data_IF_019486909954
#
_entry.id   IF_019486909954
#
_cell.length_a   1.000
_cell.length_b   1.000
_cell.length_c   1.000
_cell.angle_alpha   90.00
_cell.angle_beta   90.00
_cell.angle_gamma   90.00
#
_symmetry.space_group_name_H-M   'P 1'
#
loop_
_entity.id
_entity.type
_entity.pdbx_description
1 polymer ?
#
# COMPACT_ATOMS: atom_id res chain seq x y z
N UNK A 1 -9.41 4.04 -24.36
CA UNK A 1 -10.32 3.56 -23.11
C UNK A 1 -9.69 4.44 -22.55
N UNK A 2 -10.24 5.61 -21.24
CA UNK A 2 -9.40 6.42 -20.78
C UNK A 2 -9.25 6.12 -19.47
N UNK A 3 -7.94 6.57 -18.96
CA UNK A 3 -7.38 5.49 -17.40
C UNK A 3 -8.29 5.88 -16.77
N UNK A 4 -8.37 6.98 -16.47
CA UNK A 4 -9.74 7.52 -15.12
C UNK A 4 -10.78 6.69 -14.95
N UNK A 5 -11.53 6.31 -16.39
CA UNK A 5 -12.81 5.42 -16.57
C UNK A 5 -12.26 4.34 -15.85
N UNK A 6 -11.68 3.68 -15.96
CA UNK A 6 -11.41 2.45 -15.94
C UNK A 6 -11.00 2.54 -14.06
N UNK A 7 -10.39 3.19 -13.72
CA UNK A 7 -9.84 3.67 -12.09
C UNK A 7 -11.27 3.79 -11.82
N UNK A 8 -12.42 4.55 -11.92
CA UNK A 8 -13.37 4.43 -11.37
C UNK A 8 -14.27 3.22 -11.21
N UNK A 9 -13.83 3.02 -12.69
CA UNK A 9 -15.10 1.14 -12.36
C UNK A 9 -14.55 0.39 -11.39
N UNK A 10 -13.30 0.58 -11.53
CA UNK A 10 -12.41 -0.72 -10.14
C UNK A 10 -12.80 -0.24 -8.86
N UNK A 11 -12.79 1.57 -8.32
CA UNK A 11 -13.45 1.69 -7.14
C UNK A 11 -14.48 0.89 -7.20
N UNK A 12 -15.83 1.29 -7.73
CA UNK A 12 -17.06 1.33 -8.03
C UNK A 12 -17.65 -0.10 -6.70
N UNK A 13 -17.15 -1.26 -6.59
CA UNK A 13 -17.80 -2.51 -6.01
C UNK A 13 -17.14 -1.77 -4.57
N UNK A 14 -16.41 -0.69 -3.84
CA UNK A 14 -16.13 -1.01 -2.69
C UNK A 14 -16.68 0.42 -2.03
N UNK A 15 -17.50 1.26 -2.78
CA UNK A 15 -18.33 2.27 -2.78
C UNK A 15 -19.85 1.44 -1.52
N UNK A 16 -20.58 2.35 -0.41
CA UNK A 16 -21.21 1.92 -0.15
C UNK A 16 -22.79 2.42 -0.88
N UNK A 17 -23.87 1.80 -0.56
CA UNK A 17 -24.95 2.33 -1.58
C UNK A 17 -25.15 3.51 -1.31
N UNK A 18 -25.40 4.58 -2.63
CA UNK A 18 -25.70 6.10 -2.34
C UNK A 18 -24.22 6.86 -2.19
N UNK A 19 -23.14 6.24 -1.96
CA UNK A 19 -22.13 7.08 -1.86
C UNK A 19 -21.31 6.98 -3.56
N UNK A 20 -20.82 8.48 -3.51
CA UNK A 20 -20.43 9.07 -4.65
C UNK A 20 -19.13 9.13 -4.94
N UNK A 21 -18.56 8.69 -5.90
CA UNK A 21 -17.08 8.82 -5.84
C UNK A 21 -16.55 10.32 -6.81
N UNK A 22 -15.69 11.29 -5.70
CA UNK A 22 -15.51 12.72 -6.06
C UNK A 22 -14.20 12.34 -7.32
N UNK A 23 -12.85 11.88 -6.59
CA UNK A 23 -11.60 11.42 -7.28
C UNK A 23 -11.42 10.21 -7.04
N UNK A 24 -10.35 10.12 -8.03
CA UNK A 24 -9.48 8.70 -8.15
C UNK A 24 -8.30 9.06 -8.45
N UNK A 25 -7.04 8.37 -8.09
CA UNK A 25 -5.94 8.07 -8.64
C UNK A 25 -5.05 6.89 -8.47
N UNK A 26 -4.61 6.51 -9.27
CA UNK A 26 -3.25 5.80 -9.04
C UNK A 26 -2.02 5.83 -8.53
N UNK A 27 -1.73 5.34 -7.10
CA UNK A 27 -0.38 5.86 -6.81
C UNK A 27 0.31 4.92 -5.61
N UNK A 28 1.19 5.15 -5.34
CA UNK A 28 2.54 4.36 -5.08
C UNK A 28 2.86 4.95 -3.43
N UNK A 29 3.89 4.41 -2.77
CA UNK A 29 4.54 4.86 -1.65
C UNK A 29 5.63 6.07 -2.17
N UNK A 30 5.77 7.43 -1.15
CA UNK A 30 7.20 7.77 -1.58
C UNK A 30 8.39 7.18 -1.47
N UNK A 31 9.73 7.58 -2.32
CA UNK A 31 10.61 6.44 -2.03
C UNK A 31 11.22 6.72 -1.00
N UNK A 32 11.71 6.15 -0.03
CA UNK A 32 12.18 6.29 1.23
C UNK A 32 11.03 6.22 2.60
N UNK A 33 9.69 6.33 2.24
CA UNK A 33 9.04 5.67 3.27
C UNK A 33 9.05 4.46 3.72
N UNK A 34 9.76 4.03 5.28
CA UNK A 34 9.97 3.06 5.60
C UNK A 34 9.08 1.84 5.00
N UNK A 35 10.05 0.60 5.30
CA UNK A 35 8.54 -0.34 5.37
C UNK A 35 8.12 -0.40 6.81
N UNK A 36 6.90 -1.14 7.56
CA UNK A 36 6.58 -1.12 8.40
C UNK A 36 7.36 -2.61 9.69
N UNK A 37 7.67 -2.09 10.85
CA UNK A 37 8.22 -3.31 10.94
C UNK A 37 7.18 -4.77 11.30
N UNK A 38 8.19 -5.73 11.16
CA UNK A 38 7.17 -7.20 10.80
C UNK A 38 6.04 -7.01 12.26
N UNK A 39 6.60 -7.04 13.87
CA UNK A 39 5.35 -6.95 14.62
C UNK A 39 4.08 -6.18 14.78
N UNK A 40 3.91 -5.36 13.68
CA UNK A 40 3.07 -4.23 13.49
C UNK A 40 2.23 -4.79 12.41
N UNK A 41 2.50 -6.05 11.13
CA UNK A 41 1.96 -6.66 10.57
C UNK A 41 1.34 -8.36 10.74
N UNK A 42 -0.10 -8.34 10.25
CA UNK A 42 -0.76 -9.29 10.62
C UNK A 42 0.19 -10.32 10.42
N UNK A 43 -0.04 -11.72 10.95
CA UNK A 43 0.61 -13.00 10.51
C UNK A 43 0.48 -13.25 9.05
N UNK A 44 1.04 -13.85 8.15
CA UNK A 44 0.74 -14.35 6.76
C UNK A 44 -0.15 -15.41 6.92
N UNK A 45 -1.36 -15.52 6.69
CA UNK A 45 -1.96 -16.69 6.17
C UNK A 45 -1.53 -17.62 4.94
N UNK A 46 -1.51 -18.92 5.72
CA UNK A 46 -0.42 -19.69 5.37
C UNK A 46 -1.71 -20.08 3.47
N UNK A 47 -0.50 -19.96 2.80
CA UNK A 47 -1.12 -20.12 1.07
C UNK A 47 -2.05 -21.83 1.16
N UNK A 48 -2.93 -21.93 0.07
CA UNK A 48 -3.72 -22.98 -0.17
C UNK A 48 -2.89 -24.08 -0.33
N UNK A 49 -1.51 -23.74 -0.86
CA UNK A 49 -0.23 -24.88 -1.61
C UNK A 49 -0.25 -25.23 0.01
N UNK A 50 0.78 -24.10 0.79
CA UNK A 50 1.35 -24.46 2.50
C UNK A 50 0.29 -25.40 3.30
N UNK A 51 -0.86 -25.37 3.30
CA UNK A 51 -2.38 -25.64 3.99
C UNK A 51 -2.38 -27.46 3.31
N UNK A 52 -2.37 -27.29 1.47
CA UNK A 52 -1.80 -28.86 1.24
C UNK A 52 -1.02 -29.60 1.99
N UNK A 53 0.11 -29.20 2.01
CA UNK A 53 1.29 -29.79 2.17
C UNK A 53 1.01 -30.01 3.53
N UNK A 54 0.86 -29.13 4.71
CA UNK A 54 0.56 -29.04 5.89
C UNK A 54 -0.31 -30.17 6.05
N UNK A 55 -1.58 -30.69 5.51
CA UNK A 55 -2.62 -31.76 5.49
C UNK A 55 -1.71 -32.96 4.89
N UNK A 56 -1.00 -33.42 4.10
CA UNK A 56 -0.42 -34.22 3.39
C UNK A 56 0.76 -34.62 4.49
N UNK A 57 1.14 -34.13 5.76
CA UNK A 57 2.25 -34.43 6.45
C UNK A 57 1.72 -35.44 7.17
N UNK A 58 2.55 -36.42 7.82
CA UNK A 58 2.22 -37.41 8.60
C UNK A 58 2.39 -36.80 9.96
N UNK A 59 1.76 -36.84 11.13
CA UNK A 59 1.77 -36.23 12.73
C UNK A 59 2.95 -35.75 13.38
N UNK A 60 4.00 -36.73 13.10
CA UNK A 60 5.32 -36.43 14.00
C UNK A 60 6.07 -35.06 13.10
N UNK A 61 5.81 -35.22 11.71
CA UNK A 61 6.05 -34.34 10.94
C UNK A 61 5.30 -32.84 11.11
N UNK A 62 4.17 -33.05 11.11
CA UNK A 62 3.24 -31.99 11.42
C UNK A 62 3.75 -31.13 12.28
N UNK A 63 4.44 -31.78 14.05
CA UNK A 63 4.62 -30.83 15.39
C UNK A 63 6.25 -30.42 14.69
N UNK A 64 7.14 -30.94 13.79
CA UNK A 64 8.39 -30.64 13.13
C UNK A 64 8.07 -29.28 12.46
N UNK A 65 6.98 -28.98 11.87
CA UNK A 65 6.99 -27.94 10.42
C UNK A 65 6.65 -26.79 11.54
N UNK A 66 5.44 -27.25 12.44
CA UNK A 66 5.21 -26.04 13.33
C UNK A 66 6.25 -25.63 14.24
N UNK A 67 7.10 -26.47 14.60
CA UNK A 67 8.28 -26.39 15.38
C UNK A 67 9.49 -25.44 14.74
N UNK A 68 9.93 -26.28 13.30
CA UNK A 68 10.36 -25.83 12.56
C UNK A 68 9.96 -24.10 11.77
N UNK A 69 8.75 -23.75 12.11
CA UNK A 69 7.94 -22.33 11.37
C UNK A 69 8.36 -21.28 12.39
N UNK A 70 9.18 -21.66 13.54
CA UNK A 70 9.73 -20.54 14.56
C UNK A 70 10.89 -19.94 14.02
N UNK A 71 11.82 -20.49 12.88
CA UNK A 71 12.76 -19.90 12.01
C UNK A 71 12.62 -20.28 10.61
N UNK A 72 11.79 -18.96 9.72
CA UNK A 72 11.50 -19.34 8.45
C UNK A 72 12.68 -19.03 7.41
N UNK A 73 13.56 -18.49 7.95
CA UNK A 73 14.85 -18.12 6.98
C UNK A 73 15.51 -19.26 6.34
N UNK A 74 15.35 -20.45 6.34
CA UNK A 74 16.43 -21.15 6.03
C UNK A 74 16.00 -22.72 5.07
N UNK A 75 14.49 -22.27 4.80
CA UNK A 75 14.40 -23.20 3.56
C UNK A 75 13.12 -23.06 2.46
N UNK A 76 12.89 -22.58 1.64
CA UNK A 76 12.10 -22.70 0.67
C UNK A 76 12.70 -21.20 -1.30
N UNK A 77 13.02 -21.58 -2.23
CA UNK A 77 13.74 -21.22 -2.82
C UNK A 77 12.72 -19.40 -3.23
N UNK A 78 11.64 -20.01 -3.09
CA UNK A 78 10.56 -18.87 -3.51
C UNK A 78 10.69 -17.51 -2.56
N UNK A 79 10.64 -17.79 -1.50
CA UNK A 79 11.13 -16.80 -0.16
C UNK A 79 12.55 -16.50 0.03
N UNK A 80 13.35 -17.03 -0.52
CA UNK A 80 14.58 -16.78 -1.08
C UNK A 80 14.42 -15.98 -2.41
N UNK A 81 13.46 -15.80 -3.35
CA UNK A 81 13.33 -14.99 -4.53
C UNK A 81 12.74 -13.80 -3.80
N UNK A 82 11.62 -13.75 -2.72
CA UNK A 82 10.87 -12.61 -2.10
C UNK A 82 11.76 -11.30 -1.12
N UNK A 83 12.42 -12.71 -0.40
CA UNK A 83 14.02 -11.92 0.24
C UNK A 83 15.03 -11.51 -0.31
N UNK A 84 15.28 -11.93 -1.67
CA UNK A 84 16.27 -11.60 -2.38
C UNK A 84 16.38 -10.26 -3.19
N UNK A 85 14.70 -10.17 -3.64
CA UNK A 85 14.12 -9.06 -3.75
C UNK A 85 13.93 -7.99 -2.85
N UNK A 86 13.23 -8.28 -1.27
CA UNK A 86 13.76 -7.30 -0.66
C UNK A 86 14.68 -6.68 0.25
N UNK A 87 16.18 -7.59 0.13
CA UNK A 87 17.09 -7.22 0.70
C UNK A 87 17.78 -6.58 -0.01
N UNK A 88 18.13 -6.07 -1.08
CA UNK A 88 18.67 -5.15 -1.80
C UNK A 88 17.75 -3.64 -1.38
N UNK A 89 16.00 -3.65 -1.25
CA UNK A 89 15.11 -2.39 -1.07
C UNK A 89 15.91 -1.95 0.66
N UNK A 90 16.46 -2.89 1.29
CA UNK A 90 16.26 -1.88 2.80
C UNK A 90 17.39 -1.26 3.14
N UNK A 91 18.43 -1.80 2.09
CA UNK A 91 19.80 -0.70 2.19
C UNK A 91 19.39 0.51 1.09
N UNK A 92 19.43 0.05 -0.06
CA UNK A 92 18.09 1.33 -1.51
C UNK A 92 17.79 2.31 -0.55
N UNK A 93 16.47 1.60 0.30
CA UNK A 93 15.73 2.60 1.40
C UNK A 93 16.37 3.76 1.83
N UNK A 94 17.89 2.88 2.91
CA UNK A 94 18.32 4.10 3.56
C UNK A 94 19.23 5.31 2.76
N UNK A 95 20.48 4.44 1.68
CA UNK A 95 20.43 5.37 0.58
C UNK A 95 19.03 6.58 -0.32
N UNK A 96 17.82 6.56 0.02
CA UNK A 96 16.74 6.73 -0.92
C UNK A 96 16.45 7.50 0.02
N UNK A 97 16.05 7.52 1.54
CA UNK A 97 15.93 8.06 2.23
C UNK A 97 16.97 9.64 2.18
N UNK A 98 18.00 9.25 3.05
CA UNK A 98 19.02 10.06 2.72
C UNK A 98 19.16 11.26 1.27
N UNK A 99 19.13 10.49 0.21
CA UNK A 99 18.55 11.58 -1.16
C UNK A 99 17.24 12.17 -1.26
N UNK A 100 16.41 11.48 -0.65
CA UNK A 100 14.87 11.80 -0.99
C UNK A 100 14.14 12.62 -0.29
N UNK A 101 15.32 12.70 0.98
CA UNK A 101 14.51 13.45 2.42
C UNK A 101 13.56 12.14 3.24
N UNK A 102 13.10 12.60 4.31
CA UNK A 102 12.09 12.21 4.99
C UNK A 102 10.64 12.34 4.43
N UNK A 103 10.41 11.15 4.16
CA UNK A 103 8.80 10.87 3.18
C UNK A 103 7.52 10.73 4.09
N UNK A 104 7.93 10.05 5.72
CA UNK A 104 6.92 9.97 6.41
C UNK A 104 7.02 10.69 7.81
N UNK A 105 6.10 11.24 7.90
CA UNK A 105 6.09 12.02 9.63
C UNK A 105 5.35 11.38 10.66
N UNK A 106 5.45 11.01 11.67
CA UNK A 106 4.58 10.85 13.18
C UNK A 106 4.83 9.70 13.54
N UNK A 107 6.19 8.74 12.67
CA UNK A 107 5.72 7.16 13.53
C UNK A 107 4.83 6.48 13.10
N UNK A 108 5.38 5.22 13.80
CA UNK A 108 4.04 4.23 13.42
C UNK A 108 2.54 4.09 13.93
N UNK A 109 2.46 4.74 14.83
CA UNK A 109 1.49 5.40 15.96
C UNK A 109 0.27 6.14 15.28
N UNK A 110 0.53 6.70 14.32
CA UNK A 110 0.22 8.64 13.97
C UNK A 110 -0.92 7.66 12.68
N UNK A 111 -1.48 8.14 12.03
CA UNK A 111 -2.48 8.04 11.43
C UNK A 111 -2.01 8.08 10.01
N UNK A 112 -0.79 8.10 9.47
CA UNK A 112 0.45 8.31 8.53
C UNK A 112 1.00 6.67 8.91
N UNK A 113 1.61 6.50 9.98
CA UNK A 113 2.01 4.89 10.18
C UNK A 113 1.08 4.23 10.20
N UNK A 114 -0.29 4.09 10.81
CA UNK A 114 -1.27 2.99 10.20
C UNK A 114 -1.91 3.30 8.94
N UNK A 115 -2.00 4.17 8.02
CA UNK A 115 -1.85 3.86 6.89
C UNK A 115 -1.06 3.48 6.14
N UNK A 116 0.74 3.10 6.33
CA UNK A 116 1.52 3.08 5.77
C UNK A 116 1.45 1.50 5.83
N UNK A 117 1.05 0.94 7.50
CA UNK A 117 0.89 -0.24 7.85
C UNK A 117 -0.36 -1.00 6.92
N UNK A 118 -1.41 -0.50 6.98
CA UNK A 118 -2.42 -0.68 6.32
C UNK A 118 -2.34 -1.39 4.93
N UNK A 119 -1.62 -0.20 4.11
CA UNK A 119 -1.44 -0.99 2.90
C UNK A 119 -0.32 -1.96 2.66
N UNK A 120 0.66 -1.95 3.62
CA UNK A 120 1.44 -3.25 3.84
C UNK A 120 1.02 -4.88 4.02
N UNK A 121 -0.07 -4.66 5.06
CA UNK A 121 -0.89 -5.79 4.95
C UNK A 121 -1.63 -5.80 4.11
N UNK A 122 -2.06 -5.52 3.17
CA UNK A 122 -3.28 -5.63 2.34
C UNK A 122 -1.99 -5.75 1.10
N UNK A 123 -0.43 -6.31 1.08
CA UNK A 123 0.36 -7.30 0.50
C UNK A 123 0.08 -7.30 -0.99
N UNK A 124 -0.55 -6.24 -1.34
CA UNK A 124 -0.45 -5.34 -2.44
C UNK A 124 0.85 -5.43 -3.60
N UNK A 125 0.64 -5.09 -4.64
CA UNK A 125 1.92 -4.63 -5.49
C UNK A 125 2.20 -3.26 -5.39
N UNK A 126 3.52 -3.24 -4.91
CA UNK A 126 4.06 -1.42 -4.80
C UNK A 126 3.10 -0.70 -5.87
N UNK A 127 3.11 -1.16 -7.15
CA UNK A 127 2.41 -0.49 -7.96
C UNK A 127 0.85 -0.72 -8.21
N UNK A 128 0.08 0.21 -8.78
CA UNK A 128 -1.74 0.18 -8.94
C UNK A 128 -2.35 0.25 -8.17
N UNK A 129 -1.74 0.82 -6.78
CA UNK A 129 -2.94 1.00 -5.79
C UNK A 129 -3.48 2.05 -5.88
N UNK A 130 -4.75 2.05 -6.10
CA UNK A 130 -6.05 3.36 -6.16
C UNK A 130 -6.18 4.07 -4.71
N UNK A 131 -5.45 5.50 -4.73
CA UNK A 131 -6.29 6.43 -3.72
C UNK A 131 -8.05 6.87 -3.96
N UNK A 132 -9.00 6.60 -3.46
CA UNK A 132 -9.75 7.35 -3.76
C UNK A 132 -10.87 8.09 -2.89
N UNK A 133 -11.75 9.08 -3.18
CA UNK A 133 -11.86 10.27 -2.53
C UNK A 133 -13.66 10.32 -2.78
N UNK A 134 -14.36 9.66 -2.08
CA UNK A 134 -16.05 9.47 -2.38
C UNK A 134 -16.42 10.95 -0.89
N UNK A 135 -18.15 11.38 -1.49
CA UNK A 135 -18.47 12.41 -0.62
C UNK A 135 -18.90 11.92 1.19
N UNK A 136 -17.83 10.96 1.20
CA UNK A 136 -18.14 10.62 2.81
C UNK A 136 -16.43 10.06 3.63
N UNK A 137 -15.85 9.43 2.43
CA UNK A 137 -14.26 8.79 2.53
C UNK A 137 -13.31 8.36 1.99
N UNK A 138 -12.15 8.86 2.34
CA UNK A 138 -11.16 7.92 1.80
C UNK A 138 -10.88 6.79 1.68
N UNK A 139 -10.55 6.33 0.70
CA UNK A 139 -10.23 4.53 0.47
C UNK A 139 -8.83 4.83 -0.47
N UNK A 140 -8.11 3.48 0.49
CA UNK A 140 -6.95 3.16 -0.40
C UNK A 140 -7.07 1.73 -0.69
N UNK A 141 -6.87 1.73 -2.03
CA UNK A 141 -7.17 0.01 -2.25
C UNK A 141 -5.68 -0.48 -2.94
N UNK A 142 -5.62 -2.08 -2.76
CA UNK A 142 -4.01 -2.35 -2.79
C UNK A 142 -4.11 -3.18 -3.91
N UNK A 143 -3.20 -3.17 -5.33
CA UNK A 143 -3.37 -4.37 -6.05
C UNK A 143 -3.30 -5.59 -5.68
N UNK A 144 -3.95 -6.55 -5.52
CA UNK A 144 -3.47 -7.98 -4.74
C UNK A 144 -3.31 -8.98 -6.06
N UNK A 145 -3.52 -8.17 -7.19
CA UNK A 145 -3.38 -9.86 -8.50
C UNK A 145 -1.84 -10.40 -8.25
N UNK A 146 -1.51 -11.52 -8.79
CA UNK A 146 -0.24 -12.58 -9.09
C UNK A 146 0.34 -11.80 -10.53
N UNK A 147 1.36 -11.34 -9.97
CA UNK A 147 2.78 -10.84 -11.37
C UNK A 147 2.12 -11.45 -12.63
N UNK A 148 1.72 -12.75 -12.63
CA UNK A 148 1.16 -13.36 -14.04
C UNK A 148 -0.56 -12.65 -14.67
N UNK A 149 -1.11 -12.39 -13.44
CA UNK A 149 -2.80 -12.18 -13.84
C UNK A 149 -2.44 -10.47 -14.52
N UNK A 150 -3.18 -10.11 -15.77
CA UNK A 150 -3.52 -8.93 -16.58
C UNK A 150 -4.11 -8.19 -15.28
N UNK A 151 -5.53 -8.73 -15.22
CA UNK A 151 -6.21 -7.94 -14.31
C UNK A 151 -6.19 -7.51 -12.74
N UNK A 152 -6.19 -6.57 -12.44
CA UNK A 152 -5.88 -5.79 -10.96
C UNK A 152 -6.99 -6.10 -10.30
N UNK A 153 -6.55 -7.33 -9.34
CA UNK A 153 -7.46 -7.49 -8.12
C UNK A 153 -7.79 -6.53 -6.71
N UNK A 154 -8.51 -5.68 -6.69
CA UNK A 154 -8.25 -4.73 -5.72
C UNK A 154 -8.50 -5.25 -4.75
N UNK A 155 -7.86 -4.84 -3.27
CA UNK A 155 -8.49 -5.26 -2.13
C UNK A 155 -8.50 -3.76 -1.47
N UNK A 156 -9.52 -3.84 -0.65
CA UNK A 156 -9.37 -2.25 0.30
C UNK A 156 -8.14 -2.91 1.32
N UNK A 157 -7.25 -1.99 1.26
CA UNK A 157 -6.19 -1.33 2.47
C UNK A 157 -6.56 -0.45 3.36
N UNK A 158 -7.28 0.36 2.94
CA UNK A 158 -7.74 1.42 4.22
C UNK A 158 -8.77 2.13 4.01
N UNK A 159 -9.74 2.62 5.30
CA UNK A 159 -10.48 3.86 4.82
C UNK A 159 -10.96 4.67 5.69
N UNK A 160 -10.53 5.79 5.86
CA UNK A 160 -11.13 6.67 7.03
C UNK A 160 -12.02 8.02 6.20
N UNK A 161 -12.83 8.33 7.75
CA UNK A 161 -13.41 9.87 7.16
C UNK A 161 -12.66 10.64 6.96
N UNK A 162 -13.68 11.75 5.69
CA UNK A 162 -12.85 12.76 5.03
C UNK A 162 -12.21 13.67 6.18
N UNK A 163 -12.96 13.56 7.54
CA UNK A 163 -11.68 14.58 8.20
C UNK A 163 -10.64 13.97 9.32
N UNK A 164 -10.54 12.73 8.53
CA UNK A 164 -9.27 12.11 9.26
C UNK A 164 -7.74 12.69 8.56
N UNK A 165 -8.31 13.13 6.98
CA UNK A 165 -6.88 14.00 6.24
C UNK A 165 -7.00 15.23 6.69
N UNK A 166 -6.04 16.09 7.25
CA UNK A 166 -6.22 17.23 6.91
C UNK A 166 -5.87 18.39 5.60
N UNK A 167 -4.97 17.49 5.01
CA UNK A 167 -4.89 18.37 3.36
C UNK A 167 -4.13 16.71 2.44
N UNK A 168 -4.37 17.09 1.25
CA UNK A 168 -3.82 16.20 0.01
C UNK A 168 -2.93 17.42 -0.69
N UNK A 169 -2.10 17.77 -0.96
CA UNK A 169 -1.19 18.70 -1.66
C UNK A 169 -0.24 17.99 -2.60
N UNK A 170 -0.56 18.48 -3.85
CA UNK A 170 0.86 18.07 -5.02
C UNK A 170 2.08 18.76 -4.40
N UNK A 171 3.44 18.39 -4.03
CA UNK A 171 4.54 18.70 -3.45
C UNK A 171 5.46 18.01 -4.83
N UNK A 172 5.41 18.78 -6.28
CA UNK A 172 6.74 18.34 -6.54
C UNK A 172 8.10 18.33 -6.28
N UNK A 173 8.77 17.60 -6.03
CA UNK A 173 10.62 17.79 -5.79
C UNK A 173 11.04 17.50 -7.09
N UNK A 174 11.56 18.66 -7.59
CA UNK A 174 13.25 18.11 -8.53
C UNK A 174 11.91 17.96 -9.82
N UNK A 175 12.73 17.20 -10.76
CA UNK A 175 12.36 16.68 -11.63
C UNK A 175 12.08 15.05 -11.49
N UNK A 176 12.90 14.24 -10.40
CA UNK A 176 12.09 12.93 -10.08
C UNK A 176 11.28 13.07 -9.33
N UNK A 177 10.60 13.90 -8.30
CA UNK A 177 9.34 13.65 -7.75
C UNK A 177 8.50 14.47 -8.26
N UNK A 178 8.12 14.68 -9.77
CA UNK A 178 7.03 15.57 -10.16
C UNK A 178 5.99 15.17 -10.24
N UNK A 179 5.91 13.73 -9.72
CA UNK A 179 4.35 12.93 -9.10
C UNK A 179 3.80 12.96 -8.10
N UNK A 180 4.69 14.04 -6.98
CA UNK A 180 4.10 13.26 -5.30
C UNK A 180 3.32 14.66 -4.81
N UNK A 181 2.90 13.64 -4.15
CA UNK A 181 1.66 14.37 -3.15
C UNK A 181 2.47 13.77 -1.81
N UNK A 182 2.09 14.68 -1.01
CA UNK A 182 1.67 14.74 0.29
C UNK A 182 0.44 14.71 0.75
N UNK A 183 0.07 13.79 1.56
CA UNK A 183 -1.18 13.25 2.27
C UNK A 183 -0.58 13.49 3.86
N UNK A 184 -1.55 14.61 4.22
CA UNK A 184 -1.66 15.48 5.75
C UNK A 184 -2.92 14.69 6.56
N UNK A 185 -2.06 13.81 7.56
CA UNK A 185 -3.34 13.79 8.15
C UNK A 185 -4.09 14.68 9.66
N UNK A 186 -4.78 14.66 10.33
CA UNK A 186 -4.83 15.50 11.49
C UNK A 186 -4.36 15.63 12.53
N UNK A 187 -3.68 14.53 12.98
CA UNK A 187 -2.63 14.36 13.77
C UNK A 187 -1.40 15.31 13.50
N UNK A 188 -1.29 15.52 12.38
CA UNK A 188 -0.18 16.27 12.08
C UNK A 188 0.79 15.44 11.27
N UNK A 189 0.36 13.90 11.54
CA UNK A 189 1.25 13.08 10.79
C UNK A 189 1.55 13.17 8.99
N UNK A 190 2.08 12.88 8.05
CA UNK A 190 1.86 12.50 6.45
C UNK A 190 3.21 11.70 6.30
N UNK A 191 2.23 11.13 4.85
CA UNK A 191 3.08 10.55 3.70
C UNK A 191 3.20 10.77 2.46
N UNK A 192 4.29 10.62 2.16
CA UNK A 192 4.45 11.16 0.54
C UNK A 192 3.84 9.92 -0.20
N UNK A 193 3.07 10.23 -1.23
CA UNK A 193 2.62 9.76 -2.62
C UNK A 193 3.36 9.64 -3.72
N UNK A 194 3.66 9.11 -4.82
CA UNK A 194 3.91 8.91 -6.16
C UNK A 194 2.42 8.88 -6.99
N UNK A 195 2.00 9.74 -7.16
CA UNK A 195 1.00 9.38 -8.28
C UNK A 195 1.42 8.89 -9.47
N UNK A 196 0.51 7.94 -10.37
CA UNK A 196 1.54 7.21 -11.40
C UNK A 196 1.68 8.23 -12.95
N UNK A 197 0.94 9.56 -13.04
CA UNK A 197 1.30 10.57 -14.08
C UNK A 197 1.54 11.56 -13.45
N UNK A 198 2.41 12.71 -13.76
CA UNK A 198 2.31 13.71 -13.00
C UNK A 198 1.09 14.64 -13.44
N UNK A 199 0.17 14.69 -14.14
CA UNK A 199 -0.96 15.52 -14.65
C UNK A 199 -1.70 14.33 -13.73
N UNK A 200 -1.98 13.67 -12.67
CA UNK A 200 -2.74 13.17 -12.28
C UNK A 200 -2.70 13.41 -10.41
N UNK A 201 -1.21 14.09 -10.18
CA UNK A 201 -1.26 14.44 -9.06
C UNK A 201 -1.78 16.02 -8.54
N UNK A 202 -1.37 16.59 -9.65
CA UNK A 202 -2.30 18.23 -9.28
C UNK A 202 -3.85 17.92 -9.45
N UNK A 203 -4.19 17.43 -10.14
CA UNK A 203 -5.91 17.23 -10.90
C UNK A 203 -6.40 16.60 -9.36
N UNK A 204 -5.84 15.08 -8.88
CA UNK A 204 -6.70 14.48 -7.84
C UNK A 204 -6.32 15.39 -6.60
N UNK A 205 -5.21 16.27 -6.24
CA UNK A 205 -5.18 17.22 -5.11
C UNK A 205 -6.23 18.11 -5.05
N UNK A 206 -6.38 18.75 -6.44
CA UNK A 206 -7.25 20.33 -6.12
C UNK A 206 -8.60 19.55 -6.26
N UNK A 207 -9.03 18.35 -6.63
CA UNK A 207 -10.50 17.90 -6.80
C UNK A 207 -10.73 17.23 -5.53
N UNK A 208 -10.11 16.85 -4.37
CA UNK A 208 -10.25 16.21 -3.06
C UNK A 208 -10.58 17.36 -2.12
N UNK A 209 -10.10 18.39 -2.46
CA UNK A 209 -10.69 19.22 -1.52
C UNK A 209 -12.10 19.87 -1.84
N UNK A 210 -12.34 20.35 -3.36
CA UNK A 210 -13.62 20.71 -3.68
C UNK A 210 -14.77 20.29 -2.82
N UNK A 211 -15.08 19.48 -1.86
CA UNK A 211 -16.25 18.96 -1.64
C UNK A 211 -15.66 18.49 0.02
N UNK A 212 -15.19 19.71 0.43
CA UNK A 212 -14.46 19.66 1.97
C UNK A 212 -16.00 19.94 3.07
#
# INVERSE_FOLDING_TARGET
MDADVEMRERVRPFLYAGEQLVAVCSFELGPGVPAPPASLLAPAQPSQLQRRIEEKLPRPLRRLSRSRLLDPRRSRPAAAADAVDRLPDAVDDLGTRLMHGTNLEGGWQSLAGKFVVALADARGSATGSLLAVTDRSWLALADVSALWQSTPVMRQAWQAPRQAVAALRANPQGVLQRRRMDLEFTDGSWVALLASAPSEAAAFAAEAVRYR
#
